data_IF_937752146063
#
_entry.id   IF_937752146063
#
_cell.length_a   1.000
_cell.length_b   1.000
_cell.length_c   1.000
_cell.angle_alpha   90.00
_cell.angle_beta   90.00
_cell.angle_gamma   90.00
#
_symmetry.space_group_name_H-M   'P 1'
#
loop_
_entity.id
_entity.type
_entity.pdbx_description
1 polymer ?
#
# COMPACT_ATOMS: atom_id res chain seq x y z
N UNK A 1 9.75 -8.71 24.06
CA UNK A 1 9.88 -9.02 22.81
C UNK A 1 9.18 -9.36 22.29
N UNK A 2 8.31 -8.56 21.28
CA UNK A 2 7.14 -8.88 20.80
C UNK A 2 8.32 -9.61 18.89
N UNK A 3 6.78 -10.96 19.34
CA UNK A 3 7.68 -11.60 18.10
C UNK A 3 5.92 -11.41 17.21
N UNK A 4 6.24 -11.48 15.74
CA UNK A 4 5.63 -11.36 14.88
C UNK A 4 5.00 -12.75 15.07
N UNK A 5 3.58 -12.84 14.74
CA UNK A 5 2.83 -13.68 14.69
C UNK A 5 3.82 -14.38 13.39
N UNK A 6 3.63 -16.09 13.64
CA UNK A 6 4.17 -16.96 12.95
C UNK A 6 2.48 -16.83 11.80
N UNK A 7 2.91 -16.43 10.79
CA UNK A 7 1.91 -17.10 9.33
C UNK A 7 2.10 -18.39 9.71
N UNK A 8 1.14 -19.42 9.93
CA UNK A 8 1.02 -20.86 9.86
C UNK A 8 0.60 -20.87 8.97
N UNK A 9 1.22 -21.63 7.77
CA UNK A 9 1.23 -22.16 6.50
C UNK A 9 1.02 -23.65 5.85
N UNK A 10 0.77 -24.29 6.07
CA UNK A 10 0.24 -25.66 5.68
C UNK A 10 0.35 -25.80 4.26
N UNK A 11 1.40 -26.93 3.95
CA UNK A 11 1.46 -27.27 2.48
C UNK A 11 -0.10 -28.84 2.77
N UNK A 12 -1.00 -28.57 2.11
CA UNK A 12 -1.88 -29.82 2.10
C UNK A 12 -2.50 -30.11 0.79
N UNK A 13 -2.42 -30.89 0.07
CA UNK A 13 -1.96 -31.57 -1.52
C UNK A 13 -3.19 -30.75 -1.90
N UNK A 14 -3.21 -30.22 -3.19
CA UNK A 14 -2.03 -29.83 -3.98
C UNK A 14 -1.47 -28.31 -3.60
N UNK A 15 -2.35 -28.00 -2.73
CA UNK A 15 -2.06 -26.41 -2.61
C UNK A 15 -1.70 -25.64 -1.77
N UNK A 16 -1.40 -24.46 -1.45
CA UNK A 16 -1.25 -24.26 0.01
C UNK A 16 -2.52 -23.58 0.30
N UNK A 17 -2.80 -23.24 1.63
CA UNK A 17 -3.57 -22.45 2.71
C UNK A 17 -2.50 -21.38 3.70
N UNK A 18 -3.49 -20.42 3.83
CA UNK A 18 -3.27 -19.79 5.44
C UNK A 18 -4.23 -20.52 6.06
N UNK A 19 -3.74 -21.03 7.18
CA UNK A 19 -5.03 -21.41 8.17
C UNK A 19 -5.02 -21.44 9.61
N UNK A 20 -3.94 -20.03 9.91
CA UNK A 20 -3.86 -20.11 11.47
C UNK A 20 -3.05 -18.74 11.06
N UNK A 21 -3.39 -17.52 11.99
CA UNK A 21 -3.56 -15.60 11.79
C UNK A 21 -3.46 -15.55 13.31
N UNK A 22 -2.76 -16.25 14.40
CA UNK A 22 -2.39 -15.42 15.53
C UNK A 22 -1.80 -14.25 15.90
N UNK A 23 -2.44 -13.76 16.72
CA UNK A 23 -1.77 -12.21 17.25
C UNK A 23 -1.28 -13.03 18.90
N UNK A 24 0.15 -12.95 18.29
CA UNK A 24 1.33 -13.60 19.54
C UNK A 24 1.02 -12.79 20.72
N UNK A 25 0.38 -11.32 20.66
CA UNK A 25 0.41 -10.51 21.68
C UNK A 25 -0.51 -10.42 22.86
N UNK A 26 -1.74 -10.98 22.54
CA UNK A 26 -2.62 -11.60 23.02
C UNK A 26 -3.64 -12.89 22.99
N UNK A 27 -2.67 -13.58 21.90
CA UNK A 27 -3.59 -14.86 21.91
C UNK A 27 -4.46 -15.10 21.03
N UNK A 28 -4.99 -13.92 20.63
CA UNK A 28 -6.21 -13.68 19.43
C UNK A 28 -5.92 -14.71 18.06
N UNK A 29 -6.60 -15.67 17.55
CA UNK A 29 -6.65 -16.14 16.44
C UNK A 29 -7.76 -15.47 15.78
N UNK A 30 -7.16 -14.62 14.44
CA UNK A 30 -8.00 -13.52 13.59
C UNK A 30 -8.74 -14.75 12.43
N UNK A 31 -8.43 -15.93 12.16
CA UNK A 31 -9.06 -16.14 10.73
C UNK A 31 -10.17 -17.31 11.16
N UNK A 32 -11.32 -17.45 10.53
CA UNK A 32 -12.43 -17.85 10.59
C UNK A 32 -12.81 -19.17 9.58
N UNK A 33 -12.53 -18.43 8.36
CA UNK A 33 -12.31 -19.56 6.92
C UNK A 33 -10.58 -19.50 6.39
N UNK A 34 -10.73 -20.20 5.37
CA UNK A 34 -9.73 -20.63 4.57
C UNK A 34 -10.01 -20.09 3.27
N UNK A 35 -9.26 -18.63 2.69
CA UNK A 35 -9.42 -18.00 1.75
C UNK A 35 -8.45 -18.39 1.07
N UNK A 36 -8.21 -18.03 -0.38
CA UNK A 36 -7.04 -17.97 -1.12
C UNK A 36 -5.82 -16.82 -1.19
N UNK A 37 -4.78 -17.35 -1.12
CA UNK A 37 -3.32 -16.21 -0.79
C UNK A 37 -3.75 -14.65 -1.20
N UNK A 38 -4.55 -15.08 -2.53
CA UNK A 38 -4.87 -13.85 -3.33
C UNK A 38 -5.89 -13.94 -4.24
N UNK A 39 -6.32 -13.13 -5.46
CA UNK A 39 -6.81 -13.56 -6.32
C UNK A 39 -6.83 -12.08 -7.86
N UNK A 40 -6.38 -12.71 -8.67
CA UNK A 40 -6.02 -12.37 -9.63
C UNK A 40 -7.11 -12.31 -10.90
N UNK A 41 -7.76 -10.97 -11.44
CA UNK A 41 -8.69 -10.57 -12.66
C UNK A 41 -7.77 -10.82 -13.80
N UNK A 42 -7.69 -11.62 -14.77
CA UNK A 42 -6.98 -11.73 -16.35
C UNK A 42 -8.19 -11.67 -16.99
N UNK A 43 -7.96 -10.49 -18.00
CA UNK A 43 -9.28 -10.95 -19.65
C UNK A 43 -10.60 -11.38 -18.80
N UNK A 44 -10.99 -10.55 -17.78
CA UNK A 44 -12.37 -10.67 -16.95
C UNK A 44 -12.22 -12.23 -16.30
N UNK A 45 -11.80 -13.13 -15.84
CA UNK A 45 -12.00 -14.13 -15.70
C UNK A 45 -10.82 -13.80 -14.24
N UNK A 46 -11.30 -14.43 -12.88
CA UNK A 46 -11.07 -14.48 -11.73
C UNK A 46 -10.00 -15.84 -11.48
N UNK A 47 -9.16 -15.54 -10.80
CA UNK A 47 -8.61 -16.56 -10.43
C UNK A 47 -7.72 -16.52 -9.19
N UNK A 48 -8.24 -17.61 -8.33
CA UNK A 48 -7.61 -17.92 -7.09
C UNK A 48 -6.31 -18.14 -7.10
N UNK A 49 -5.44 -17.68 -6.03
CA UNK A 49 -3.95 -17.82 -6.11
C UNK A 49 -3.74 -18.70 -4.41
N UNK A 50 -3.60 -19.45 -4.89
CA UNK A 50 -3.38 -20.97 -3.33
C UNK A 50 -4.93 -21.21 -3.26
N UNK A 51 -4.87 -21.15 -2.01
CA UNK A 51 -5.92 -21.74 -1.39
C UNK A 51 -6.69 -23.37 -1.34
N UNK A 52 -7.69 -23.56 -0.82
CA UNK A 52 -8.26 -24.69 -0.46
C UNK A 52 -10.06 -24.30 -0.67
N UNK A 53 -10.69 -25.26 -1.13
CA UNK A 53 -12.03 -25.51 -1.38
C UNK A 53 -12.77 -26.83 -0.63
N UNK A 54 -14.19 -26.48 -0.27
CA UNK A 54 -14.97 -27.45 0.23
C UNK A 54 -14.98 -27.25 1.94
N UNK A 55 -14.25 -26.02 2.28
CA UNK A 55 -14.67 -25.85 3.50
C UNK A 55 -16.48 -25.68 3.83
N UNK A 56 -16.96 -26.39 4.79
CA UNK A 56 -18.61 -26.08 5.31
C UNK A 56 -18.98 -25.31 6.06
N UNK A 57 -18.21 -25.37 7.35
CA UNK A 57 -18.23 -23.86 8.05
C UNK A 57 -17.53 -22.83 8.57
N UNK A 58 -18.23 -21.99 7.81
CA UNK A 58 -17.42 -20.80 7.94
C UNK A 58 -17.23 -20.05 9.12
N UNK A 59 -17.51 -20.22 10.54
CA UNK A 59 -17.63 -19.43 11.25
C UNK A 59 -16.39 -19.52 12.20
N UNK A 60 -15.13 -20.87 12.05
CA UNK A 60 -14.26 -21.67 12.57
C UNK A 60 -13.02 -22.99 11.89
N UNK A 61 -12.08 -22.53 11.86
CA UNK A 61 -11.20 -23.43 11.54
C UNK A 61 -11.34 -24.75 12.36
N UNK A 62 -11.56 -25.93 11.46
CA UNK A 62 -11.34 -27.10 11.94
C UNK A 62 -10.23 -27.67 11.26
N UNK A 63 -9.17 -28.71 12.18
CA UNK A 63 -8.03 -28.40 10.95
C UNK A 63 -8.37 -30.33 10.60
N UNK A 64 -9.00 -30.77 11.43
CA UNK A 64 -9.69 -32.30 10.87
C UNK A 64 -10.73 -32.31 9.66
N UNK A 65 -10.86 -31.35 9.34
CA UNK A 65 -11.75 -30.63 7.77
C UNK A 65 -10.45 -30.76 6.95
N UNK A 66 -8.96 -30.86 6.92
CA UNK A 66 -8.18 -31.08 6.21
C UNK A 66 -8.48 -31.59 4.87
N UNK A 67 -8.69 -33.35 5.40
CA UNK A 67 -8.76 -33.99 4.48
C UNK A 67 -9.78 -34.12 3.02
N UNK A 68 -10.71 -32.96 4.10
CA UNK A 68 -12.19 -33.06 3.04
C UNK A 68 -11.97 -31.40 2.48
N UNK A 69 -11.06 -30.83 1.91
CA UNK A 69 -10.03 -29.84 1.22
C UNK A 69 -9.90 -30.07 0.18
N UNK A 70 -10.40 -29.40 -1.40
CA UNK A 70 -9.26 -28.97 -2.18
C UNK A 70 -8.96 -29.01 -3.29
N UNK A 71 -8.23 -28.38 -4.48
CA UNK A 71 -7.86 -27.56 -4.99
C UNK A 71 -8.64 -27.40 -5.92
N UNK A 72 -8.53 -26.51 -6.75
CA UNK A 72 -9.59 -26.53 -8.55
C UNK A 72 -8.05 -26.13 -8.95
N UNK A 73 -8.97 -27.33 -10.75
CA UNK A 73 -7.49 -27.19 -11.54
C UNK A 73 -7.57 -25.64 -11.87
N UNK A 74 -8.62 -24.76 -12.06
CA UNK A 74 -8.81 -23.13 -12.54
C UNK A 74 -7.44 -22.45 -11.54
N UNK A 75 -7.05 -22.97 -10.08
CA UNK A 75 -6.42 -22.28 -9.48
C UNK A 75 -5.20 -21.92 -9.54
N UNK A 76 -4.09 -21.38 -9.46
CA UNK A 76 -2.90 -21.25 -9.49
C UNK A 76 -2.33 -21.91 -8.26
N UNK A 77 -1.79 -23.58 -8.48
CA UNK A 77 -0.88 -23.61 -7.61
C UNK A 77 0.33 -23.72 -7.41
N UNK A 78 0.46 -23.88 -5.50
CA UNK A 78 1.69 -23.68 -5.17
C UNK A 78 2.83 -24.66 -5.97
N UNK A 79 3.93 -23.91 -6.32
CA UNK A 79 5.54 -24.99 -6.76
C UNK A 79 6.32 -24.63 -5.45
N UNK A 80 6.83 -23.95 -5.27
CA UNK A 80 8.24 -23.72 -4.46
C UNK A 80 7.70 -22.38 -3.12
N UNK A 81 9.03 -22.20 -2.55
CA UNK A 81 9.05 -21.28 -1.18
C UNK A 81 10.21 -20.52 -1.25
N UNK A 82 10.28 -19.37 -1.00
CA UNK A 82 11.87 -18.57 -0.74
C UNK A 82 11.81 -17.60 0.26
N UNK A 83 12.79 -17.92 1.40
CA UNK A 83 13.22 -17.69 2.78
C UNK A 83 14.30 -16.59 2.72
N UNK A 84 13.82 -15.18 2.82
CA UNK A 84 15.55 -13.96 3.02
C UNK A 84 15.22 -13.17 3.78
N UNK A 85 15.84 -12.88 3.86
CA UNK A 85 15.98 -11.50 5.39
C UNK A 85 15.48 -10.20 4.37
N UNK A 86 14.32 -9.44 4.90
CA UNK A 86 13.68 -8.21 4.26
C UNK A 86 14.50 -7.11 3.90
N UNK A 87 14.20 -6.83 3.04
CA UNK A 87 15.16 -5.43 2.24
C UNK A 87 14.02 -4.08 2.09
N UNK A 88 14.49 -3.22 2.14
CA UNK A 88 14.11 -2.03 2.06
C UNK A 88 13.21 -1.62 0.91
N UNK A 89 11.76 -1.45 0.70
CA UNK A 89 11.47 -1.04 -0.43
C UNK A 89 11.97 0.28 -0.91
N UNK A 90 12.46 1.54 -0.10
CA UNK A 90 12.71 2.68 0.16
C UNK A 90 13.76 2.66 0.93
N UNK A 91 14.86 3.34 -0.49
CA UNK A 91 16.49 3.39 0.10
C UNK A 91 16.24 4.88 0.29
N UNK A 92 15.90 4.68 2.25
CA UNK A 92 16.17 6.23 2.65
C UNK A 92 17.55 6.04 3.01
N UNK A 93 18.43 7.45 3.04
CA UNK A 93 19.64 7.76 3.76
C UNK A 93 18.81 8.76 4.43
N UNK A 94 18.96 9.30 6.30
CA UNK A 94 18.62 10.12 6.85
C UNK A 94 19.77 11.20 6.52
N UNK A 95 19.43 12.55 6.09
CA UNK A 95 20.12 13.31 5.99
C UNK A 95 21.14 13.87 7.07
N UNK A 96 22.48 13.98 6.49
CA UNK A 96 23.60 14.57 7.97
C UNK A 96 23.03 15.85 7.99
N UNK A 97 22.18 16.74 7.80
CA UNK A 97 21.91 18.17 7.87
C UNK A 97 20.65 18.04 9.31
N UNK A 98 20.17 16.71 9.44
CA UNK A 98 18.79 16.55 10.54
C UNK A 98 19.86 16.60 12.02
N UNK A 99 19.28 17.68 12.77
CA UNK A 99 20.85 17.30 14.03
C UNK A 99 20.59 15.67 14.86
N UNK A 100 21.67 15.31 15.29
CA UNK A 100 21.38 14.06 15.67
C UNK A 100 20.61 13.90 16.99
N UNK A 101 20.03 14.66 17.29
CA UNK A 101 19.23 14.31 18.51
C UNK A 101 17.49 14.01 17.72
N UNK A 102 17.38 14.64 16.44
CA UNK A 102 16.15 14.58 15.95
C UNK A 102 16.56 13.39 14.73
N UNK A 103 17.90 12.59 14.52
CA UNK A 103 17.92 11.97 13.80
C UNK A 103 17.29 10.62 14.37
N UNK A 104 16.29 10.03 13.56
CA UNK A 104 15.67 8.43 14.12
C UNK A 104 16.55 7.67 14.24
N UNK A 105 17.53 6.99 14.91
CA UNK A 105 17.97 5.73 14.07
C UNK A 105 17.29 4.95 13.48
N UNK A 106 17.62 5.00 11.95
CA UNK A 106 17.33 4.35 10.87
C UNK A 106 17.72 3.00 11.26
N UNK A 107 16.97 2.35 12.04
CA UNK A 107 16.87 0.89 12.03
C UNK A 107 16.65 0.03 10.96
N UNK A 108 17.68 -0.23 10.52
CA UNK A 108 17.67 -1.03 9.41
C UNK A 108 16.40 -2.08 9.85
N UNK A 109 15.79 -2.25 8.73
CA UNK A 109 14.77 -3.49 9.32
C UNK A 109 15.24 -4.67 8.79
N UNK A 110 14.93 -4.71 10.18
CA UNK A 110 15.11 -6.59 10.66
C UNK A 110 13.58 -7.55 10.42
N UNK A 111 14.16 -8.80 9.96
CA UNK A 111 13.11 -9.60 9.56
C UNK A 111 13.08 -10.58 9.02
N UNK A 112 12.48 -11.19 8.55
CA UNK A 112 11.98 -12.12 7.48
C UNK A 112 11.27 -12.17 6.27
N UNK A 113 11.83 -12.58 4.90
CA UNK A 113 10.68 -12.15 3.82
C UNK A 113 10.60 -13.77 3.48
N UNK A 114 9.09 -14.18 3.59
CA UNK A 114 8.86 -15.26 2.66
C UNK A 114 8.15 -15.00 1.21
N UNK A 115 8.38 -15.81 0.73
CA UNK A 115 7.92 -15.75 -0.90
C UNK A 115 7.19 -17.11 -1.62
N UNK A 116 6.18 -16.79 -1.49
CA UNK A 116 5.33 -18.24 -2.19
C UNK A 116 5.49 -18.23 -3.81
N UNK A 117 5.83 -19.32 -4.20
CA UNK A 117 5.40 -18.93 -6.00
C UNK A 117 4.65 -20.18 -6.26
N UNK A 118 3.93 -19.65 -7.45
CA UNK A 118 1.96 -20.18 -8.10
C UNK A 118 2.88 -20.13 -9.52
N UNK A 119 2.05 -21.29 -10.17
CA UNK A 119 1.89 -21.27 -11.63
C UNK A 119 0.24 -21.95 -11.92
N UNK A 120 -0.26 -21.67 -13.05
CA UNK A 120 -1.23 -22.11 -13.78
C UNK A 120 -1.16 -23.35 -14.58
N UNK A 121 -2.10 -24.27 -14.29
CA UNK A 121 -2.07 -25.32 -15.08
C UNK A 121 -2.92 -25.18 -16.15
N UNK A 122 -3.64 -23.97 -16.89
CA UNK A 122 -4.17 -23.91 -17.94
C UNK A 122 -3.53 -23.54 -18.58
N UNK A 123 -3.56 -23.84 -20.51
CA UNK A 123 -3.26 -23.79 -21.72
C UNK A 123 -2.73 -22.38 -21.58
N UNK A 124 -3.88 -21.39 -21.31
CA UNK A 124 -4.23 -19.67 -22.23
C UNK A 124 -3.35 -19.21 -20.99
N UNK A 125 -2.68 -19.63 -19.81
CA UNK A 125 -1.60 -19.24 -19.01
C UNK A 125 -0.38 -20.10 -18.87
N UNK A 126 0.02 -20.14 -19.45
CA UNK A 126 1.26 -21.23 -19.81
C UNK A 126 2.32 -20.44 -19.47
N UNK A 127 3.25 -20.40 -18.64
CA UNK A 127 4.32 -19.53 -18.23
C UNK A 127 4.12 -18.08 -17.19
N UNK A 128 2.87 -18.12 -16.97
CA UNK A 128 2.19 -17.14 -16.19
C UNK A 128 3.05 -17.48 -14.34
N UNK A 129 3.40 -16.36 -14.08
CA UNK A 129 3.74 -16.71 -13.29
C UNK A 129 3.64 -15.75 -11.87
N UNK A 130 3.21 -16.55 -10.38
CA UNK A 130 2.80 -15.26 -9.67
C UNK A 130 3.43 -15.82 -8.35
N UNK A 131 3.96 -14.69 -7.61
CA UNK A 131 4.88 -14.69 -6.08
C UNK A 131 3.63 -13.81 -5.31
N UNK A 132 3.47 -14.64 -4.19
CA UNK A 132 3.09 -13.66 -3.00
C UNK A 132 3.47 -13.37 -2.05
N UNK A 133 4.16 -12.27 -1.66
CA UNK A 133 5.32 -12.23 -0.87
C UNK A 133 4.74 -11.13 0.53
N UNK A 134 5.56 -11.84 1.73
CA UNK A 134 5.02 -11.76 3.06
C UNK A 134 6.33 -11.02 3.30
N UNK A 135 6.49 -10.01 4.46
CA UNK A 135 7.60 -9.68 4.65
C UNK A 135 7.11 -9.41 6.73
N UNK A 136 7.86 -9.64 7.63
CA UNK A 136 7.91 -9.85 9.05
C UNK A 136 8.41 -8.98 9.75
N UNK A 137 8.16 -8.23 10.90
CA UNK A 137 9.24 -7.36 11.17
C UNK A 137 9.53 -7.63 12.43
N UNK A 138 10.78 -7.81 12.74
CA UNK A 138 11.29 -8.25 14.05
C UNK A 138 10.77 -6.49 14.86
N UNK A 139 10.25 -6.97 15.79
CA UNK A 139 9.61 -5.95 17.32
C UNK A 139 8.58 -5.58 16.85
N UNK A 140 7.86 -5.27 16.04
CA UNK A 140 6.65 -4.90 15.71
C UNK A 140 5.67 -6.03 14.83
N UNK A 141 4.55 -6.06 15.36
CA UNK A 141 3.61 -7.37 14.89
C UNK A 141 2.83 -6.60 13.66
N UNK A 142 3.22 -6.73 13.32
CA UNK A 142 3.64 -6.05 11.26
C UNK A 142 3.96 -6.96 9.88
N UNK A 143 2.98 -7.61 9.33
CA UNK A 143 2.87 -8.04 8.18
C UNK A 143 2.76 -6.94 7.21
N UNK A 144 3.98 -7.32 5.76
CA UNK A 144 3.80 -6.50 4.59
C UNK A 144 3.43 -7.77 3.31
N UNK A 145 2.31 -7.72 2.93
CA UNK A 145 1.76 -8.23 2.04
C UNK A 145 1.51 -7.91 0.50
N UNK A 146 2.23 -8.15 -0.92
CA UNK A 146 2.11 -8.10 -2.03
C UNK A 146 2.20 -9.34 -3.34
N UNK A 147 1.78 -8.95 -3.91
CA UNK A 147 2.02 -9.70 -5.28
C UNK A 147 2.62 -9.31 -6.43
N UNK A 148 3.46 -9.89 -7.05
CA UNK A 148 4.33 -10.09 -8.10
C UNK A 148 4.00 -10.86 -9.20
N UNK A 149 3.53 -10.31 -10.43
CA UNK A 149 3.38 -11.19 -11.59
C UNK A 149 4.04 -11.21 -13.06
N UNK A 150 4.73 -12.05 -13.68
CA UNK A 150 5.42 -12.06 -14.57
C UNK A 150 4.46 -12.93 -16.10
N UNK A 151 4.34 -12.19 -17.04
CA UNK A 151 3.53 -13.04 -17.95
C UNK A 151 4.23 -14.29 -18.49
N UNK A 152 3.00 -14.54 -19.14
CA UNK A 152 3.96 -15.96 -19.96
C UNK A 152 3.95 -15.35 -21.25
N UNK A 153 3.57 -16.41 -22.31
CA UNK A 153 4.20 -15.92 -23.76
C UNK A 153 3.17 -15.73 -24.49
N UNK A 154 1.80 -15.38 -23.95
CA UNK A 154 0.52 -14.73 -24.75
C UNK A 154 0.28 -13.10 -24.14
N UNK A 155 0.44 -11.87 -24.73
CA UNK A 155 -0.83 -11.09 -23.94
C UNK A 155 -1.36 -11.34 -23.24
N UNK A 156 -1.92 -10.13 -22.38
CA UNK A 156 -3.11 -10.68 -21.22
C UNK A 156 -3.50 -9.11 -20.68
N UNK A 157 -4.60 -8.82 -20.07
CA UNK A 157 -4.64 -7.64 -19.38
C UNK A 157 -5.22 -8.13 -18.34
N UNK A 158 -4.16 -7.23 -17.60
CA UNK A 158 -4.59 -8.28 -15.65
C UNK A 158 -5.42 -6.39 -15.41
N UNK A 159 -6.78 -6.98 -14.99
CA UNK A 159 -7.97 -6.35 -14.95
C UNK A 159 -7.60 -5.58 -13.44
N UNK A 160 -7.50 -6.73 -12.27
CA UNK A 160 -7.21 -6.42 -11.05
C UNK A 160 -6.54 -7.00 -10.32
N UNK A 161 -5.45 -7.24 -9.25
CA UNK A 161 -5.17 -7.70 -8.36
C UNK A 161 -5.55 -7.30 -6.69
N UNK A 162 -6.06 -8.42 -6.39
CA UNK A 162 -6.73 -8.57 -4.77
C UNK A 162 -5.36 -8.95 -4.15
N UNK A 163 -4.74 -8.15 -3.41
CA UNK A 163 -3.76 -8.79 -2.17
C UNK A 163 -4.17 -9.28 -1.50
N UNK A 164 -5.04 -9.10 -0.74
CA UNK A 164 -5.08 -9.75 0.20
C UNK A 164 -6.77 -10.54 0.02
N UNK A 165 -6.76 -11.48 0.96
CA UNK A 165 -8.59 -12.21 1.20
C UNK A 165 -8.09 -12.53 2.80
N UNK A 166 -9.31 -12.16 3.88
CA UNK A 166 -9.20 -12.51 5.04
C UNK A 166 -10.11 -12.74 5.39
N UNK A 167 -10.68 -14.31 5.67
CA UNK A 167 -11.89 -14.43 6.32
C UNK A 167 -11.77 -14.50 7.94
N UNK A 168 -12.07 -13.15 8.71
CA UNK A 168 -11.80 -12.89 9.46
C UNK A 168 -13.17 -12.94 10.71
N UNK A 169 -12.48 -13.41 12.37
CA UNK A 169 -13.70 -13.67 12.94
C UNK A 169 -14.39 -11.81 13.37
N UNK A 170 -15.66 -12.03 13.72
CA UNK A 170 -15.93 -10.70 13.85
C UNK A 170 -15.81 -10.33 14.89
N UNK A 171 -15.16 -9.04 15.36
CA UNK A 171 -15.28 -8.79 16.61
C UNK A 171 -16.61 -8.45 16.91
N UNK A 172 -17.30 -7.83 16.22
CA UNK A 172 -18.78 -6.89 16.74
C UNK A 172 -19.91 -8.15 15.69
N UNK A 173 -20.62 -9.16 15.91
CA UNK A 173 -21.70 -9.58 15.33
C UNK A 173 -22.98 -8.87 16.07
N UNK A 174 -23.48 -8.27 15.23
CA UNK A 174 -24.91 -7.54 15.49
C UNK A 174 -26.05 -8.47 14.90
N UNK A 175 -26.85 -8.95 15.98
CA UNK A 175 -28.25 -9.76 15.22
C UNK A 175 -28.81 -8.89 13.96
N UNK A 176 -29.04 -8.01 13.90
CA UNK A 176 -29.27 -6.90 13.27
C UNK A 176 -28.86 -5.73 13.18
N UNK A 177 -28.62 -5.15 12.09
CA UNK A 177 -27.62 -3.89 11.49
C UNK A 177 -27.48 -3.97 10.14
N UNK A 178 -27.33 -2.89 10.05
CA UNK A 178 -26.22 -2.54 8.33
C UNK A 178 -24.67 -2.47 8.93
N UNK A 179 -24.35 -3.46 7.61
CA UNK A 179 -22.90 -3.61 7.37
C UNK A 179 -22.22 -2.43 8.15
N UNK A 180 -22.39 -1.34 7.47
CA UNK A 180 -21.63 0.28 7.78
C UNK A 180 -21.25 0.60 9.49
N UNK A 181 -22.28 -0.13 10.49
CA UNK A 181 -22.25 -0.28 11.96
C UNK A 181 -21.88 -0.86 12.11
N UNK A 182 -21.26 -1.92 11.45
CA UNK A 182 -20.99 -3.23 12.17
C UNK A 182 -19.59 -3.49 11.66
N UNK A 183 -18.87 -2.78 10.94
CA UNK A 183 -17.23 -2.57 10.66
C UNK A 183 -16.44 -1.94 11.90
N UNK A 184 -16.08 -2.50 12.86
CA UNK A 184 -15.55 -2.66 14.07
C UNK A 184 -14.31 -3.34 14.50
N UNK A 185 -13.52 -3.64 13.31
CA UNK A 185 -12.26 -4.68 13.42
C UNK A 185 -11.17 -4.01 14.38
N UNK A 186 -10.94 -3.68 15.42
CA UNK A 186 -10.08 -3.06 16.18
C UNK A 186 -9.00 -3.63 16.40
N UNK A 187 -8.89 -5.10 16.02
CA UNK A 187 -7.86 -6.25 16.39
C UNK A 187 -6.62 -6.01 15.37
N UNK A 188 -7.36 -5.42 13.99
CA UNK A 188 -6.01 -5.29 13.13
C UNK A 188 -6.29 -3.53 12.64
N UNK A 189 -5.34 -3.14 12.11
CA UNK A 189 -5.34 -1.75 11.24
C UNK A 189 -4.35 -2.26 9.70
N UNK A 190 -5.06 -2.01 8.56
CA UNK A 190 -4.99 -2.37 7.09
C UNK A 190 -4.20 -0.81 6.58
N UNK A 191 -3.19 -1.01 5.44
CA UNK A 191 -2.89 0.50 5.15
C UNK A 191 -2.07 -0.23 4.21
N UNK A 192 -2.39 0.64 2.96
CA UNK A 192 -1.72 0.34 1.55
C UNK A 192 -0.80 1.22 1.09
N UNK A 193 -0.01 1.12 0.06
CA UNK A 193 0.96 2.10 -0.05
C UNK A 193 0.66 2.67 -1.47
N UNK A 194 -0.76 2.63 -1.79
CA UNK A 194 -1.27 3.14 -2.61
C UNK A 194 -1.23 4.44 -2.70
N UNK A 195 -0.41 5.61 -3.41
CA UNK A 195 -0.59 7.02 -2.93
C UNK A 195 -1.89 7.81 -3.15
N UNK A 196 -2.04 7.41 -4.02
CA UNK A 196 -3.85 8.17 -4.67
C UNK A 196 -4.53 7.81 -3.68
N UNK A 197 -5.14 8.47 -2.67
CA UNK A 197 -6.44 9.25 -1.70
C UNK A 197 -6.05 10.34 -1.67
N UNK A 198 -7.50 10.89 -2.40
CA UNK A 198 -8.05 12.43 -2.64
C UNK A 198 -8.20 12.74 -1.02
N UNK A 199 -7.52 12.66 -0.02
CA UNK A 199 -7.71 13.16 1.09
C UNK A 199 -8.81 14.33 1.06
N UNK A 200 -9.08 14.93 0.17
CA UNK A 200 -10.05 16.36 0.55
C UNK A 200 -11.37 15.82 -0.57
N UNK A 201 -11.31 14.86 -0.90
CA UNK A 201 -13.18 14.18 -1.01
C UNK A 201 -13.19 12.87 -1.03
N UNK A 202 -13.40 12.22 0.11
CA UNK A 202 -13.92 11.08 0.37
C UNK A 202 -14.62 10.13 -0.54
N UNK A 203 -15.63 10.96 -1.07
CA UNK A 203 -16.34 10.23 -1.99
C UNK A 203 -16.07 9.79 -3.64
N UNK A 204 -14.90 10.73 -3.88
CA UNK A 204 -14.06 10.36 -4.75
C UNK A 204 -12.65 9.97 -4.85
N UNK A 205 -12.30 9.40 -3.75
CA UNK A 205 -11.10 8.53 -3.34
C UNK A 205 -11.30 7.48 -3.69
N UNK A 206 -9.48 6.82 -4.41
CA UNK A 206 -9.94 5.41 -4.53
C UNK A 206 -9.68 4.86 -3.21
N UNK A 207 -10.50 3.47 -2.78
CA UNK A 207 -10.22 3.04 -1.63
C UNK A 207 -9.60 1.80 -1.86
N UNK A 208 -8.72 1.19 -1.14
CA UNK A 208 -8.30 0.03 -0.70
C UNK A 208 -8.28 -1.23 -0.35
N UNK A 209 -9.03 -0.97 0.85
CA UNK A 209 -9.41 -1.55 1.83
C UNK A 209 -10.88 -1.74 2.21
N UNK A 210 -10.99 -3.38 1.79
CA UNK A 210 -12.86 -3.25 1.59
C UNK A 210 -13.19 -4.31 2.72
N UNK A 211 -14.20 -3.81 3.62
CA UNK A 211 -14.84 -4.88 4.56
C UNK A 211 -16.31 -5.93 3.91
N UNK A 212 -16.01 -6.63 3.51
CA UNK A 212 -17.16 -7.43 2.68
C UNK A 212 -18.22 -8.34 3.79
N UNK A 213 -19.28 -8.80 3.40
CA UNK A 213 -20.22 -9.72 3.19
C UNK A 213 -19.72 -10.73 2.87
N UNK A 214 -19.84 -12.01 3.54
CA UNK A 214 -19.07 -13.09 3.39
C UNK A 214 -20.78 -13.82 3.01
N UNK A 215 -21.24 -14.36 1.66
CA UNK A 215 -21.95 -14.78 1.52
C UNK A 215 -22.27 -16.83 1.95
N UNK A 216 -20.88 -16.76 2.41
CA UNK A 216 -20.65 -18.00 2.48
C UNK A 216 -20.97 -18.29 3.94
N UNK A 217 -20.66 -17.23 4.64
CA UNK A 217 -20.62 -17.73 6.25
C UNK A 217 -22.47 -17.49 6.38
N UNK A 218 -23.10 -19.05 6.38
CA UNK A 218 -24.53 -19.18 6.69
C UNK A 218 -24.64 -18.92 8.12
N UNK A 219 -23.83 -19.51 8.92
CA UNK A 219 -23.74 -19.33 10.32
C UNK A 219 -23.58 -18.51 11.15
N UNK A 220 -23.50 -17.31 10.76
CA UNK A 220 -23.29 -16.07 10.89
C UNK A 220 -24.76 -15.36 11.87
N UNK A 221 -24.07 -15.02 13.11
CA UNK A 221 -25.49 -14.24 13.99
C UNK A 221 -26.24 -13.23 13.31
N UNK A 222 -25.86 -12.48 12.59
CA UNK A 222 -26.61 -11.38 11.84
C UNK A 222 -27.76 -12.06 10.66
N UNK A 223 -28.98 -12.08 10.92
CA UNK A 223 -29.84 -12.57 10.16
C UNK A 223 -30.22 -12.35 8.78
N UNK A 224 -29.78 -11.38 8.71
CA UNK A 224 -29.67 -10.95 7.11
C UNK A 224 -28.27 -11.72 6.22
N UNK A 225 -27.54 -11.95 6.86
CA UNK A 225 -26.05 -12.84 6.23
C UNK A 225 -25.42 -11.52 6.21
N UNK A 226 -25.33 -10.08 6.82
CA UNK A 226 -24.69 -9.18 6.57
C UNK A 226 -23.81 -8.59 7.18
N UNK A 227 -22.66 -9.39 8.49
CA UNK A 227 -21.59 -9.18 9.10
C UNK A 227 -20.20 -8.79 8.02
N UNK A 228 -19.52 -7.72 7.85
CA UNK A 228 -18.62 -7.65 6.82
C UNK A 228 -17.42 -7.76 7.36
N UNK A 229 -16.90 -9.19 7.65
CA UNK A 229 -16.06 -9.51 8.19
C UNK A 229 -15.03 -10.61 7.00
N UNK A 230 -15.49 -10.32 5.52
CA UNK A 230 -14.39 -10.71 4.77
C UNK A 230 -13.80 -9.28 4.43
N UNK A 231 -12.26 -9.62 5.06
CA UNK A 231 -11.13 -8.17 4.67
C UNK A 231 -10.64 -8.58 2.80
N UNK A 232 -11.25 -7.67 1.92
CA UNK A 232 -10.24 -7.24 0.98
C UNK A 232 -9.44 -6.66 0.55
N UNK A 233 -8.14 -6.42 0.16
CA UNK A 233 -7.62 -5.26 0.00
C UNK A 233 -6.81 -5.29 -1.60
N UNK A 234 -7.36 -4.26 -2.37
CA UNK A 234 -6.94 -3.92 -3.65
C UNK A 234 -7.61 -2.39 -4.03
N UNK A 235 -6.81 -1.79 -5.05
CA UNK A 235 -7.34 -0.23 -5.64
C UNK A 235 -8.50 -0.85 -6.82
N UNK A 236 -9.62 0.13 -6.48
CA UNK A 236 -10.93 -0.22 -7.15
C UNK A 236 -11.04 -0.12 -8.93
N UNK A 237 -10.29 0.87 -9.25
CA UNK A 237 -9.77 0.90 -10.30
C UNK A 237 -8.30 0.54 -11.35
N UNK A 238 -7.71 -0.24 -10.11
CA UNK A 238 -6.42 -0.39 -10.54
C UNK A 238 -6.09 -2.18 -10.46
N UNK A 239 -5.37 -2.41 -11.48
CA UNK A 239 -4.07 -1.79 -12.61
C UNK A 239 -5.03 -1.68 -13.64
N UNK A 240 -5.66 -2.69 -14.49
CA UNK A 240 -6.11 -2.22 -15.86
C UNK A 240 -5.15 -2.31 -16.52
N UNK A 241 -4.29 -3.24 -16.64
CA UNK A 241 -2.96 -3.39 -17.26
C UNK A 241 -2.95 -4.21 -18.40
N UNK A 242 -2.29 -3.95 -19.51
CA UNK A 242 -2.20 -4.69 -21.19
C UNK A 242 -0.51 -5.40 -20.32
N UNK A 243 -0.17 -6.89 -20.04
CA UNK A 243 1.34 -7.04 -20.61
C UNK A 243 1.24 -7.97 -21.19
N UNK A 244 2.57 -7.39 -21.62
CA UNK A 244 3.37 -8.36 -23.22
C UNK A 244 3.77 -9.44 -22.37
N UNK A 245 3.78 -10.23 -23.52
CA UNK A 245 4.91 -11.58 -23.02
C UNK A 245 6.18 -11.51 -22.52
N UNK A 246 6.53 -12.16 -20.97
CA UNK A 246 7.64 -12.00 -20.31
C UNK A 246 7.41 -10.50 -19.43
N UNK A 247 6.48 -9.67 -19.59
CA UNK A 247 6.51 -8.68 -19.05
C UNK A 247 5.91 -8.54 -17.38
N UNK A 248 6.34 -7.94 -16.27
CA UNK A 248 6.23 -8.04 -14.72
C UNK A 248 5.44 -6.87 -14.41
N UNK A 249 4.65 -7.20 -13.66
CA UNK A 249 3.66 -6.39 -13.05
C UNK A 249 4.17 -6.60 -11.35
N UNK A 250 4.07 -5.54 -10.40
CA UNK A 250 3.88 -5.85 -8.78
C UNK A 250 2.73 -4.86 -8.76
N UNK A 251 1.98 -5.47 -7.62
CA UNK A 251 0.72 -4.70 -6.78
C UNK A 251 1.25 -3.67 -6.16
N UNK A 252 0.38 -3.09 -5.61
CA UNK A 252 0.25 -2.36 -3.80
C UNK A 252 0.91 -3.31 -3.03
N UNK A 253 1.54 -2.85 -2.13
CA UNK A 253 1.68 -3.43 -0.75
C UNK A 253 0.82 -3.25 0.47
N UNK A 254 0.06 -4.38 0.93
CA UNK A 254 -0.75 -4.01 2.19
C UNK A 254 0.17 -4.30 3.20
N UNK A 255 -0.18 -3.30 4.26
CA UNK A 255 0.31 -3.48 5.51
C UNK A 255 -0.75 -3.85 6.70
N UNK A 256 -0.71 -4.70 7.96
CA UNK A 256 -1.61 -5.27 8.21
C UNK A 256 -0.91 -5.17 9.79
N UNK A 257 -0.80 -4.17 10.99
CA UNK A 257 -0.81 -3.84 11.95
C UNK A 257 -1.67 -4.77 12.77
N UNK A 258 -1.36 -5.27 13.75
CA UNK A 258 -2.03 -6.16 14.18
C UNK A 258 -2.33 -5.52 15.86
N UNK A 259 -3.41 -5.20 16.72
CA UNK A 259 -2.87 -4.21 17.51
C UNK A 259 -3.05 -5.25 18.97
N UNK A 260 -2.52 -5.13 19.65
CA UNK A 260 -2.59 -5.53 21.33
C UNK A 260 -3.53 -4.84 22.26
N UNK A 261 -4.35 -4.17 21.30
CA UNK A 261 -5.08 -3.52 22.95
C UNK A 261 -6.56 -2.49 21.96
N UNK A 262 -7.41 -2.38 23.01
CA UNK A 262 -8.51 -1.56 21.95
C UNK A 262 -8.02 -0.14 22.40
N UNK A 263 -7.37 0.14 23.38
CA UNK A 263 -7.08 1.86 23.99
C UNK A 263 -6.76 2.71 22.81
N UNK A 264 -7.42 3.76 22.50
CA UNK A 264 -7.06 4.83 21.46
C UNK A 264 -5.50 5.23 21.39
N UNK A 265 -5.52 5.46 22.82
CA UNK A 265 -3.97 6.05 22.54
C UNK A 265 -2.59 5.35 22.46
N UNK A 266 -3.05 3.75 22.94
CA UNK A 266 -1.90 2.53 22.81
C UNK A 266 -1.76 2.45 21.20
N UNK A 267 -3.15 2.24 20.12
CA UNK A 267 -3.34 1.94 19.02
C UNK A 267 -2.88 3.35 18.20
N UNK A 268 -2.89 4.33 18.32
CA UNK A 268 -2.36 5.20 18.04
C UNK A 268 -0.63 5.26 17.83
N UNK A 269 -0.04 5.08 19.25
CA UNK A 269 1.36 4.50 19.10
C UNK A 269 2.07 3.67 18.52
N UNK A 270 0.74 2.31 18.25
CA UNK A 270 1.40 1.40 17.39
C UNK A 270 1.32 1.72 15.93
N UNK A 271 0.72 2.60 15.15
CA UNK A 271 0.56 2.79 14.13
C UNK A 271 1.48 3.89 14.38
N UNK A 272 2.30 4.74 14.90
CA UNK A 272 3.09 6.08 14.86
C UNK A 272 4.64 4.93 14.73
N UNK A 273 4.70 3.77 15.34
CA UNK A 273 5.64 3.11 15.48
C UNK A 273 6.10 2.15 13.89
N UNK A 274 4.79 1.88 13.77
CA UNK A 274 4.52 1.45 11.93
C UNK A 274 5.57 2.21 11.76
N UNK A 275 4.70 3.84 11.27
CA UNK A 275 5.31 4.55 10.55
C UNK A 275 6.75 5.11 10.32
N UNK A 276 7.38 5.17 11.87
CA UNK A 276 8.47 5.37 12.31
C UNK A 276 9.64 3.65 11.92
N UNK A 277 8.61 2.91 11.14
CA UNK A 277 9.47 1.72 11.10
C UNK A 277 9.74 1.56 9.54
N UNK A 278 8.75 1.49 8.68
CA UNK A 278 8.45 1.94 7.63
C UNK A 278 8.68 2.90 6.33
N UNK A 279 8.54 3.95 7.41
CA UNK A 279 8.62 5.09 6.02
C UNK A 279 8.95 6.19 7.51
N UNK A 280 9.86 6.12 7.85
CA UNK A 280 11.12 7.19 9.08
C UNK A 280 10.60 8.45 8.51
N UNK A 281 10.64 9.03 6.93
CA UNK A 281 10.61 10.10 6.87
C UNK A 281 9.03 11.04 7.12
N UNK A 282 8.22 10.19 7.27
CA UNK A 282 6.93 10.73 7.13
C UNK A 282 7.00 11.23 8.82
N UNK A 283 7.45 10.98 9.74
CA UNK A 283 7.53 11.23 11.03
C UNK A 283 8.67 12.33 11.25
N UNK A 284 8.95 13.10 10.31
CA UNK A 284 10.43 14.23 10.07
C UNK A 284 9.49 15.14 9.57
N UNK A 285 9.18 15.99 10.33
CA UNK A 285 7.86 17.30 10.06
C UNK A 285 9.25 18.76 10.57
N UNK A 286 9.91 19.16 9.68
CA UNK A 286 10.84 20.19 9.97
C UNK A 286 9.61 21.69 9.97
N UNK A 287 10.15 22.39 10.65
CA UNK A 287 9.69 23.78 10.96
C UNK A 287 9.71 24.67 9.43
N UNK A 288 9.26 24.93 8.65
CA UNK A 288 9.41 25.76 7.49
C UNK A 288 9.12 27.21 7.13
N UNK A 289 9.51 27.85 6.55
CA UNK A 289 8.78 28.51 5.98
C UNK A 289 8.33 28.83 4.51
N UNK A 290 7.56 29.00 4.27
CA UNK A 290 6.70 29.49 2.60
C UNK A 290 7.54 30.52 2.54
N UNK A 291 7.97 30.91 1.19
CA UNK A 291 8.27 32.18 0.51
C UNK A 291 7.88 32.38 -0.74
N UNK A 292 7.09 33.52 -1.24
CA UNK A 292 7.13 34.01 -2.77
C UNK A 292 7.73 34.62 -2.87
N UNK A 293 9.60 34.03 -3.80
CA UNK A 293 10.28 34.61 -3.69
C UNK A 293 10.38 35.55 -5.20
N UNK A 294 10.87 36.37 -5.84
CA UNK A 294 10.86 37.34 -6.45
C UNK A 294 12.48 37.06 -7.38
N UNK A 295 13.50 37.10 -6.44
CA UNK A 295 15.08 36.76 -7.30
C UNK A 295 15.75 35.58 -5.82
N UNK A 296 17.06 35.54 -6.43
CA UNK A 296 17.69 34.79 -5.40
C UNK A 296 17.81 35.17 -4.10
N UNK A 297 18.27 36.88 -3.99
CA UNK A 297 18.35 37.74 -2.81
C UNK A 297 17.40 37.32 -1.76
N UNK A 298 16.00 37.36 -2.20
CA UNK A 298 14.99 36.75 -1.16
C UNK A 298 15.57 35.40 -0.29
N UNK A 299 15.54 34.50 -1.66
CA UNK A 299 15.91 33.42 -0.74
C UNK A 299 16.92 33.16 0.06
N UNK A 300 18.02 33.74 -0.60
CA UNK A 300 19.23 33.79 0.67
C UNK A 300 18.50 34.34 1.73
N UNK A 301 18.14 35.70 2.03
CA UNK A 301 17.83 36.18 3.07
C UNK A 301 16.65 35.40 3.53
N UNK A 302 15.81 34.94 3.28
CA UNK A 302 15.26 33.96 4.07
C UNK A 302 15.64 32.88 4.64
N UNK A 303 16.48 31.90 4.43
CA UNK A 303 17.40 31.40 4.35
C UNK A 303 18.57 31.72 5.69
N UNK A 304 19.00 33.01 5.73
CA UNK A 304 19.34 33.89 6.52
C UNK A 304 18.11 33.80 8.22
N UNK A 305 17.21 34.25 7.75
CA UNK A 305 16.10 34.46 8.43
C UNK A 305 15.46 32.70 9.47
N UNK A 306 15.90 32.08 8.49
CA UNK A 306 15.38 31.19 9.02
C UNK A 306 16.39 30.27 10.02
N UNK A 307 17.56 30.47 10.24
CA UNK A 307 18.87 30.17 10.73
C UNK A 307 18.87 30.81 11.99
N UNK A 308 18.67 32.43 12.02
CA UNK A 308 18.46 33.16 13.13
C UNK A 308 17.65 32.89 14.01
N UNK A 309 15.63 32.27 13.76
CA UNK A 309 14.88 32.13 14.23
C UNK A 309 14.43 30.37 14.64
N UNK A 310 15.38 29.72 14.06
CA UNK A 310 15.52 28.14 13.94
C UNK A 310 14.64 28.02 13.35
N UNK A 311 14.16 28.10 12.08
CA UNK A 311 13.44 27.28 11.19
C UNK A 311 14.04 26.12 10.55
N UNK A 312 13.84 25.09 10.27
CA UNK A 312 14.35 24.41 9.59
C UNK A 312 14.83 24.09 7.54
N UNK A 313 13.80 24.67 7.42
CA UNK A 313 13.68 24.37 5.73
C UNK A 313 12.88 25.94 5.43
N UNK A 314 13.06 26.11 4.06
CA UNK A 314 12.49 27.42 3.29
C UNK A 314 12.12 26.42 2.11
N UNK A 315 9.96 26.48 1.94
CA UNK A 315 9.92 26.21 0.46
C UNK A 315 9.18 27.34 -0.30
N UNK A 316 9.99 27.02 -1.59
CA UNK A 316 9.58 28.21 -2.52
C UNK A 316 8.05 27.93 -2.75
N UNK A 317 7.14 28.54 -2.51
CA UNK A 317 6.02 28.38 -2.47
C UNK A 317 5.48 28.96 -4.22
N UNK A 318 4.05 28.46 -4.76
CA UNK A 318 4.13 29.02 -6.13
C UNK A 318 3.92 30.16 -6.21
N UNK A 319 4.50 31.11 -7.49
CA UNK A 319 4.46 32.10 -7.71
C UNK A 319 5.76 32.91 -7.70
N UNK A 320 6.48 31.78 -7.32
CA UNK A 320 7.92 32.41 -6.76
C UNK A 320 9.13 32.13 -8.52
N UNK A 321 9.90 33.16 -8.27
CA UNK A 321 10.91 33.03 -9.54
C UNK A 321 11.15 31.79 -10.16
N UNK A 322 11.56 31.20 -9.62
CA UNK A 322 12.11 29.57 -9.70
C UNK A 322 10.89 28.63 -10.09
N UNK A 323 11.37 28.08 -11.17
CA UNK A 323 10.34 26.59 -12.09
C UNK A 323 10.67 25.34 -11.47
N UNK A 324 10.11 24.84 -10.97
CA UNK A 324 10.55 22.96 -10.49
C UNK A 324 10.50 22.21 -11.66
N UNK A 325 9.69 22.89 -12.27
CA UNK A 325 9.38 22.03 -13.49
C UNK A 325 10.30 22.25 -14.60
N UNK A 326 11.01 23.63 -15.17
CA UNK A 326 11.74 23.71 -15.79
C UNK A 326 13.50 22.86 -15.96
N UNK A 327 13.49 21.87 -16.47
CA UNK A 327 14.78 21.26 -16.40
C UNK A 327 15.99 21.95 -17.19
N UNK A 328 16.10 22.99 -17.33
CA UNK A 328 17.38 23.74 -18.55
C UNK A 328 18.70 23.71 -17.44
N UNK A 329 19.42 23.45 -17.94
CA UNK A 329 20.77 23.59 -17.15
C UNK A 329 20.78 24.86 -16.42
N UNK A 330 20.84 26.16 -17.51
CA UNK A 330 20.55 27.21 -16.49
C UNK A 330 19.74 27.12 -14.99
N UNK A 331 18.12 26.75 -15.02
CA UNK A 331 17.70 26.69 -13.93
C UNK A 331 18.05 25.54 -12.71
N UNK A 332 18.38 24.75 -13.52
CA UNK A 332 19.22 23.40 -12.21
C UNK A 332 20.36 24.01 -11.66
N UNK A 333 20.98 24.55 -12.31
CA UNK A 333 22.44 25.18 -11.72
C UNK A 333 21.98 26.63 -10.77
N UNK A 334 21.24 27.59 -11.02
CA UNK A 334 20.82 28.04 -9.88
C UNK A 334 20.08 27.45 -9.02
N UNK A 335 19.02 26.32 -9.16
CA UNK A 335 18.32 25.91 -7.80
C UNK A 335 19.94 25.31 -6.85
N UNK A 336 20.53 24.49 -7.84
CA UNK A 336 21.64 24.05 -7.24
C UNK A 336 22.30 24.67 -5.88
N UNK A 337 22.31 25.99 -6.81
CA UNK A 337 23.60 27.31 -6.11
C UNK A 337 22.84 27.81 -4.74
N UNK A 338 21.62 27.72 -4.91
CA UNK A 338 20.77 28.07 -3.73
C UNK A 338 20.58 27.23 -2.81
N UNK A 339 20.03 25.95 -3.03
CA UNK A 339 20.47 24.08 -1.93
C UNK A 339 21.71 24.51 -1.72
N UNK A 340 22.73 24.74 -2.38
CA UNK A 340 24.30 24.38 -1.52
C UNK A 340 24.29 25.82 -0.58
N UNK A 341 23.73 27.03 -0.91
CA UNK A 341 24.11 28.15 0.08
C UNK A 341 22.85 27.62 1.29
N UNK A 342 21.54 27.18 1.20
CA UNK A 342 20.98 26.98 2.14
C UNK A 342 21.63 25.56 3.17
N UNK A 343 22.13 24.66 2.12
CA UNK A 343 22.85 23.39 3.55
C UNK A 343 24.06 23.56 4.23
N UNK A 344 24.59 24.87 3.23
CA UNK A 344 25.83 25.40 4.36
C UNK A 344 25.40 25.47 5.43
N UNK A 345 24.00 26.46 6.23
CA UNK A 345 23.71 26.72 7.01
C UNK A 345 22.86 25.83 7.50
N UNK A 346 22.66 24.68 7.35
CA UNK A 346 21.71 23.11 7.74
C UNK A 346 20.57 23.87 7.69
N UNK A 347 19.73 24.06 6.39
CA UNK A 347 18.37 24.79 5.73
C UNK A 347 18.26 23.78 5.02
N UNK A 348 17.23 23.06 4.81
CA UNK A 348 16.62 22.75 3.85
C UNK A 348 16.23 23.81 2.98
N UNK A 349 16.24 23.47 1.64
CA UNK A 349 15.45 24.10 0.38
C UNK A 349 14.42 23.23 -0.30
N UNK A 350 13.02 23.56 -0.23
CA UNK A 350 12.25 22.91 -0.84
C UNK A 350 11.40 23.84 -1.96
N UNK A 351 10.58 23.14 -2.73
CA UNK A 351 9.72 23.65 -4.13
C UNK A 351 8.35 23.14 -3.85
N UNK A 352 7.15 23.75 -4.48
CA UNK A 352 5.88 23.66 -4.38
C UNK A 352 5.37 23.24 -5.84
N UNK A 353 4.94 22.45 -6.09
CA UNK A 353 4.01 22.08 -7.54
C UNK A 353 3.07 20.95 -6.87
N UNK A 354 2.00 20.94 -7.78
CA UNK A 354 0.71 20.81 -7.94
C UNK A 354 0.54 19.53 -8.47
N UNK A 355 0.77 18.25 -8.34
CA UNK A 355 1.48 17.28 -8.93
C UNK A 355 -0.11 16.37 -9.65
N UNK A 356 -1.18 16.70 -9.08
CA UNK A 356 -2.50 16.06 -9.27
C UNK A 356 -3.33 17.28 -10.03
N UNK A 357 -2.74 18.39 -10.16
CA UNK A 357 -4.10 19.30 -10.98
C UNK A 357 -3.30 20.69 -11.81
N UNK A 358 -1.96 19.51 -12.44
CA UNK A 358 -0.86 20.25 -13.56
C UNK A 358 -1.49 19.57 -14.75
N UNK A 359 -1.56 19.90 -16.02
CA UNK A 359 -1.13 19.31 -17.41
C UNK A 359 0.12 19.74 -17.98
N UNK A 360 0.92 18.37 -18.09
CA UNK A 360 1.67 18.35 -18.81
C UNK A 360 1.57 17.93 -20.08
N UNK A 361 1.20 17.49 -21.15
CA UNK A 361 0.88 16.87 -22.13
C UNK A 361 -0.32 16.49 -22.22
N UNK A 362 -0.98 15.64 -24.14
CA UNK A 362 -1.94 15.18 -23.91
C UNK A 362 -1.44 13.72 -23.94
N UNK A 363 -0.41 13.51 -24.14
CA UNK A 363 0.22 12.25 -23.79
C UNK A 363 0.96 11.46 -22.29
N UNK A 364 1.08 12.68 -21.07
CA UNK A 364 1.59 12.55 -20.41
C UNK A 364 0.75 12.57 -19.05
N UNK A 365 -0.31 13.38 -19.62
CA UNK A 365 -1.75 13.62 -18.38
C UNK A 365 -2.34 12.14 -17.90
N UNK A 366 -3.27 12.51 -16.79
CA UNK A 366 -3.58 11.01 -16.33
C UNK A 366 -5.34 11.00 -16.87
N UNK A 367 -5.16 9.85 -17.36
CA UNK A 367 -7.02 9.52 -18.28
C UNK A 367 -7.77 9.18 -17.02
N UNK A 368 -8.68 10.25 -17.18
CA UNK A 368 -10.08 9.81 -16.05
C UNK A 368 -10.66 8.67 -15.90
N UNK A 369 -10.86 7.61 -15.13
CA UNK A 369 -10.87 5.88 -15.33
C UNK A 369 -12.79 5.96 -15.78
N UNK A 370 -13.33 6.92 -15.41
CA UNK A 370 -14.72 7.30 -15.67
C UNK A 370 -15.37 7.48 -17.05
N UNK A 371 -14.34 8.61 -17.50
CA UNK A 371 -14.39 9.37 -18.58
C UNK A 371 -13.68 8.80 -19.99
N UNK A 372 -12.81 8.38 -19.41
CA UNK A 372 -11.96 7.72 -20.69
C UNK A 372 -11.17 8.92 -21.26
N UNK A 373 -11.11 10.42 -20.93
CA UNK A 373 -10.59 11.37 -21.49
C UNK A 373 -9.21 11.81 -20.48
N UNK A 374 -8.60 12.38 -21.18
CA UNK A 374 -7.41 13.40 -20.49
C UNK A 374 -8.40 14.36 -19.72
N UNK A 375 -7.92 14.76 -18.56
CA UNK A 375 -8.30 16.48 -18.18
C UNK A 375 -9.79 15.72 -16.97
N UNK A 376 -10.15 16.85 -16.77
CA UNK A 376 -11.14 16.92 -15.91
C UNK A 376 -10.82 17.26 -14.46
N UNK A 377 -11.61 17.29 -13.55
CA UNK A 377 -11.87 17.89 -12.59
C UNK A 377 -10.94 17.14 -11.33
N UNK A 378 -10.64 16.41 -11.37
CA UNK A 378 -10.05 14.61 -10.86
C UNK A 378 -9.84 14.71 -9.07
N UNK A 379 -10.52 16.42 -8.26
CA UNK A 379 -10.84 16.67 -7.20
C UNK A 379 -12.24 16.74 -7.21
N UNK A 380 -13.16 17.09 -8.14
CA UNK A 380 -14.49 17.03 -8.04
C UNK A 380 -14.94 18.94 -8.10
N UNK A 381 -13.74 19.92 -7.55
CA UNK A 381 -13.85 20.91 -8.00
C UNK A 381 -13.81 21.38 -9.05
N UNK A 382 -14.04 22.82 -9.90
CA UNK A 382 -13.47 23.16 -11.04
C UNK A 382 -11.70 22.91 -10.64
N UNK A 383 -11.13 22.88 -11.83
CA UNK A 383 -9.97 22.58 -11.43
C UNK A 383 -9.39 23.68 -11.50
N UNK A 384 -8.11 23.41 -10.00
CA UNK A 384 -7.38 24.86 -9.78
C UNK A 384 -6.84 25.25 -11.11
N UNK A 385 -6.27 24.41 -11.62
CA UNK A 385 -5.69 24.83 -13.07
C UNK A 385 -6.03 23.90 -14.45
N UNK A 386 -7.00 23.17 -14.64
CA UNK A 386 -7.55 22.35 -15.52
C UNK A 386 -7.14 20.86 -16.06
N UNK A 387 -6.12 20.01 -15.02
CA UNK A 387 -5.47 19.13 -15.40
C UNK A 387 -4.92 18.10 -14.44
N UNK A 388 -4.89 16.64 -14.97
CA UNK A 388 -4.32 15.89 -14.46
C UNK A 388 -2.93 15.51 -14.81
N UNK A 389 -1.88 14.90 -13.77
CA UNK A 389 -0.68 14.47 -14.08
C UNK A 389 -0.67 13.24 -14.62
N UNK A 390 -0.54 13.08 -15.69
CA UNK A 390 -0.42 11.44 -16.50
C UNK A 390 0.30 10.64 -16.34
N UNK A 391 0.46 9.45 -16.12
CA UNK A 391 1.56 8.22 -16.00
C UNK A 391 2.50 8.22 -16.02
N UNK A 392 2.74 9.16 -17.60
CA UNK A 392 4.16 9.84 -18.07
C UNK A 392 5.25 10.51 -17.67
N UNK A 393 4.34 11.64 -16.57
CA UNK A 393 5.02 12.83 -15.86
C UNK A 393 6.00 11.91 -14.64
N UNK A 394 5.16 10.66 -14.01
CA UNK A 394 6.58 9.94 -13.42
C UNK A 394 7.84 9.20 -13.90
N UNK A 395 7.96 9.22 -15.21
CA UNK A 395 9.49 9.02 -15.60
C UNK A 395 9.99 9.71 -15.56
N UNK A 396 9.39 11.42 -15.91
CA UNK A 396 10.21 12.66 -15.21
C UNK A 396 10.49 13.31 -14.48
N UNK A 397 10.03 12.95 -13.38
CA UNK A 397 10.68 13.37 -12.24
C UNK A 397 11.37 11.87 -11.50
#
# INVERSE_FOLDING_TARGET
AYAASPLTTFLIRPNLACIDYTNLTNGQQLLRSIEPEANIVINKTNYAIGGLHGQKEKAYLNLNWEQSLYAMDADFYFTNYTITTIDSFVKYNPKTWIPANYSPSVQKFKGKQLVLHFASKLPALKGFIVNVHYNIYDGLPLLCKWVTIQNGADAVVVDRVVNEVLGLVEEESAVVGKPEEMKKQHGIYIETNYAFNNSMRYDISDHTTHWEMDSTYTSQVNYNYQTPCLLKVYPDKAPGIELAPNEKFTSVRTFELLMDSYDRTRRGLMIKKMYRTIAPWVTQNPIFMHLVSKNDAEVKAAIDQCVATGFEAVILSFGSHLNMEDSSTQNINRWKALADYAHQKNILLGGYSLFSSRTISPQDDVIDAKTGKPGGAFFGNAPCFGSNWGLGYRDKI
#
